data_IF_872166320075
#
_entry.id   IF_872166320075
#
_cell.length_a   1.000
_cell.length_b   1.000
_cell.length_c   1.000
_cell.angle_alpha   90.00
_cell.angle_beta   90.00
_cell.angle_gamma   90.00
#
_symmetry.space_group_name_H-M   'P 1'
#
loop_
_entity.id
_entity.type
_entity.pdbx_description
1 polymer ?
#
# COMPACT_ATOMS: atom_id res chain seq x y z
N UNK A 1 7.11 4.31 19.34
CA UNK A 1 7.29 5.45 18.62
C UNK A 1 6.68 4.75 16.49
N UNK A 2 5.88 5.97 16.40
CA UNK A 2 5.79 5.54 15.15
C UNK A 2 6.52 6.25 14.09
N UNK A 3 7.28 7.14 14.85
CA UNK A 3 8.71 7.08 13.91
C UNK A 3 9.62 6.19 13.41
N UNK A 4 10.05 5.40 14.17
CA UNK A 4 10.88 4.58 14.40
C UNK A 4 9.85 3.30 13.21
N UNK A 5 8.81 3.09 13.03
CA UNK A 5 8.21 2.44 11.98
C UNK A 5 8.56 3.29 10.80
N UNK A 6 8.41 4.10 10.35
CA UNK A 6 8.16 4.95 9.38
C UNK A 6 9.59 5.17 8.98
N UNK A 7 10.99 5.53 10.24
CA UNK A 7 12.06 5.16 9.43
C UNK A 7 12.87 3.83 9.01
N UNK A 8 12.08 2.43 9.81
CA UNK A 8 12.03 1.78 8.90
C UNK A 8 11.86 0.71 7.61
N UNK A 9 10.40 1.51 7.30
CA UNK A 9 9.73 1.27 6.46
C UNK A 9 10.54 2.04 5.21
N UNK A 10 10.88 2.96 5.26
CA UNK A 10 11.86 4.15 4.31
C UNK A 10 13.15 2.89 4.06
N UNK A 11 13.95 2.88 5.14
CA UNK A 11 15.21 1.96 5.03
C UNK A 11 14.74 0.61 4.04
N UNK A 12 13.47 -0.12 4.01
CA UNK A 12 13.45 -1.03 3.65
C UNK A 12 12.84 -0.98 1.80
N UNK A 13 12.24 0.14 1.80
CA UNK A 13 12.30 0.88 0.46
C UNK A 13 13.17 1.22 -0.93
N UNK A 14 14.11 1.67 0.76
CA UNK A 14 15.36 2.10 -0.43
C UNK A 14 16.17 0.63 -0.35
N UNK A 15 16.16 -0.42 0.23
CA UNK A 15 16.81 -1.51 -0.12
C UNK A 15 16.06 -1.99 -1.03
N UNK A 16 14.80 -2.26 -1.28
CA UNK A 16 14.10 -2.52 -2.42
C UNK A 16 14.55 -2.00 -4.06
N UNK A 17 14.36 -0.91 -3.72
CA UNK A 17 14.98 0.09 -4.66
C UNK A 17 16.24 -0.29 -5.27
N UNK A 18 17.34 -0.08 -4.30
CA UNK A 18 18.82 -0.54 -4.72
C UNK A 18 19.06 -1.77 -5.17
N UNK A 19 18.26 -2.82 -4.88
CA UNK A 19 18.66 -3.78 -5.41
C UNK A 19 17.49 -3.95 -6.70
N UNK A 20 16.40 -3.72 -7.22
CA UNK A 20 15.40 -4.12 -8.10
C UNK A 20 15.86 -3.16 -9.49
N UNK A 21 16.03 -1.92 -9.07
CA UNK A 21 16.63 -0.91 -10.05
C UNK A 21 17.51 -1.66 -10.90
N UNK A 22 18.65 -1.65 -10.49
CA UNK A 22 19.68 -2.45 -11.46
C UNK A 22 19.17 -3.64 -11.97
N UNK A 23 18.36 -4.31 -11.68
CA UNK A 23 17.78 -5.93 -11.80
C UNK A 23 16.98 -5.44 -13.38
N UNK A 24 16.42 -4.29 -13.71
CA UNK A 24 15.37 -3.73 -14.77
C UNK A 24 16.45 -3.13 -15.81
N UNK A 25 16.86 -4.03 -16.71
CA UNK A 25 17.18 -3.91 -17.81
C UNK A 25 16.90 -1.80 -18.38
N UNK A 26 17.88 -1.27 -18.43
CA UNK A 26 17.71 -0.10 -19.28
C UNK A 26 17.01 0.30 -20.29
N UNK A 27 16.62 -0.56 -21.19
CA UNK A 27 16.16 -0.60 -22.50
C UNK A 27 14.45 -1.19 -22.22
N UNK A 28 13.58 -1.11 -20.84
CA UNK A 28 12.61 -1.84 -20.17
C UNK A 28 11.79 -0.05 -19.66
N UNK A 29 11.64 0.98 -20.15
CA UNK A 29 11.46 1.57 -19.64
C UNK A 29 9.92 1.61 -18.85
N UNK A 30 9.24 1.06 -19.62
CA UNK A 30 7.58 0.63 -19.38
C UNK A 30 7.74 0.09 -17.79
N UNK A 31 8.62 -1.15 -17.40
CA UNK A 31 8.42 -2.14 -16.37
C UNK A 31 9.28 -0.87 -14.84
N UNK A 32 9.96 -0.01 -15.29
CA UNK A 32 10.32 0.89 -14.46
C UNK A 32 9.66 2.17 -14.17
N UNK A 33 8.34 2.05 -14.85
CA UNK A 33 7.27 3.14 -14.83
C UNK A 33 6.26 2.43 -13.13
N UNK A 34 6.34 1.11 -13.94
CA UNK A 34 5.54 -0.05 -13.02
C UNK A 34 6.19 -0.30 -11.76
N UNK A 35 7.07 -0.69 -11.64
CA UNK A 35 8.07 -0.37 -10.46
C UNK A 35 8.09 0.83 -9.43
N UNK A 36 8.36 1.74 -10.05
CA UNK A 36 8.23 3.04 -9.29
C UNK A 36 6.45 3.39 -8.81
N UNK A 37 5.66 3.04 -9.55
CA UNK A 37 4.39 3.19 -9.39
C UNK A 37 3.54 2.05 -8.35
N UNK A 38 4.20 0.92 -8.25
CA UNK A 38 3.95 -0.09 -7.39
C UNK A 38 4.51 0.32 -5.79
N UNK A 39 5.75 0.41 -6.24
CA UNK A 39 6.35 1.27 -5.23
C UNK A 39 6.17 1.84 -4.18
N UNK A 40 5.74 3.54 -4.96
CA UNK A 40 5.41 4.42 -4.35
C UNK A 40 3.71 4.34 -3.69
N UNK A 41 3.23 3.51 -4.13
CA UNK A 41 1.77 3.46 -3.63
C UNK A 41 1.84 2.73 -2.93
N UNK A 42 2.53 0.99 -2.80
CA UNK A 42 3.07 0.69 -1.35
C UNK A 42 3.43 1.25 -0.84
N UNK A 43 4.38 2.23 -0.19
CA UNK A 43 5.09 2.90 0.59
C UNK A 43 4.01 3.99 1.09
N UNK A 44 3.06 4.69 0.20
CA UNK A 44 1.92 5.31 0.58
C UNK A 44 1.12 4.93 1.69
N UNK A 45 0.95 3.77 1.22
CA UNK A 45 -0.05 2.68 1.90
C UNK A 45 0.47 2.56 3.59
N UNK A 46 1.66 2.04 3.02
CA UNK A 46 2.34 1.77 4.38
C UNK A 46 2.07 2.86 5.36
N UNK A 47 2.33 3.93 4.99
CA UNK A 47 2.70 5.39 5.79
C UNK A 47 1.23 5.88 6.53
N UNK A 48 0.34 5.77 5.43
CA UNK A 48 -1.17 5.53 5.64
C UNK A 48 -1.80 4.60 7.14
N UNK A 49 -1.01 3.44 6.99
CA UNK A 49 -1.53 2.51 7.73
C UNK A 49 -0.90 2.71 9.37
N UNK A 50 0.42 3.53 9.18
CA UNK A 50 1.17 3.73 10.41
C UNK A 50 0.89 5.18 11.26
N UNK A 51 0.66 5.37 10.46
CA UNK A 51 -0.15 7.18 10.85
C UNK A 51 -1.37 6.58 11.12
N UNK A 52 -2.42 5.99 10.64
CA UNK A 52 -4.03 5.45 10.96
C UNK A 52 -4.21 4.03 11.14
N UNK A 53 -4.01 3.36 12.27
CA UNK A 53 -4.09 2.24 12.31
C UNK A 53 -5.29 1.46 12.26
N UNK A 54 -6.21 2.22 12.62
CA UNK A 54 -7.60 2.12 12.98
C UNK A 54 -8.36 2.00 11.14
N UNK A 55 -7.54 2.28 10.30
CA UNK A 55 -8.09 2.50 9.05
C UNK A 55 -8.80 1.15 8.64
N UNK A 56 -9.92 1.56 7.83
CA UNK A 56 -11.13 0.47 7.41
C UNK A 56 -10.07 -0.43 6.50
N UNK A 57 -10.40 -1.26 7.04
CA UNK A 57 -9.84 -2.42 6.00
C UNK A 57 -10.74 -2.74 4.48
N UNK A 58 -10.84 -3.31 3.35
CA UNK A 58 -11.37 -3.74 2.07
C UNK A 58 -12.57 -4.68 2.90
N UNK A 59 -12.18 -5.49 4.12
CA UNK A 59 -13.24 -6.63 4.62
C UNK A 59 -14.10 -5.90 5.06
N UNK A 60 -14.24 -4.31 5.76
CA UNK A 60 -15.01 -3.36 6.63
C UNK A 60 -15.47 -2.39 5.47
N UNK A 61 -14.75 -2.30 4.67
CA UNK A 61 -15.63 -1.74 3.21
C UNK A 61 -16.55 -2.37 2.83
N UNK A 62 -16.99 -3.61 2.86
CA UNK A 62 -17.92 -4.68 2.52
C UNK A 62 -18.94 -4.49 3.19
N UNK A 63 -18.52 -4.47 4.13
CA UNK A 63 -19.93 -4.75 5.59
C UNK A 63 -20.62 -3.24 5.37
N UNK A 64 -19.26 -2.23 5.31
CA UNK A 64 -20.11 -0.41 5.30
C UNK A 64 -21.22 -0.97 4.17
N UNK A 65 -21.10 -1.70 3.02
CA UNK A 65 -21.70 -1.75 1.31
C UNK A 65 -22.75 -2.55 1.40
N UNK A 66 -22.37 -3.46 2.58
CA UNK A 66 -23.44 -4.48 1.90
C UNK A 66 -24.69 -5.14 3.32
N UNK A 67 -23.93 -4.42 4.67
CA UNK A 67 -24.90 -4.09 5.63
C UNK A 67 -26.28 -3.76 5.92
N UNK A 68 -26.27 -2.00 4.82
CA UNK A 68 -27.16 -1.62 5.27
C UNK A 68 -28.26 -2.14 3.66
N UNK A 69 -28.05 -3.29 2.29
CA UNK A 69 -28.40 -3.95 1.68
C UNK A 69 -29.01 -5.29 2.55
N UNK A 70 -28.22 -5.70 3.39
CA UNK A 70 -28.88 -6.73 4.32
C UNK A 70 -29.90 -6.44 5.04
N UNK A 71 -30.05 -5.20 5.66
CA UNK A 71 -31.32 -4.34 6.34
C UNK A 71 -32.20 -4.78 5.63
N UNK A 72 -32.32 -4.28 3.92
CA UNK A 72 -33.43 -3.97 3.25
C UNK A 72 -33.97 -5.25 2.48
N UNK A 73 -33.19 -6.13 2.82
CA UNK A 73 -33.50 -7.66 1.80
C UNK A 73 -33.97 -8.63 2.81
N UNK A 74 -33.79 -8.47 4.41
CA UNK A 74 -34.43 -9.02 5.64
C UNK A 74 -35.63 -8.43 5.61
N UNK A 75 -36.46 -8.91 5.81
CA UNK A 75 -38.07 -8.52 6.33
C UNK A 75 -38.14 -7.89 7.46
#
# INVERSE_FOLDING_TARGET
MKTGFILGTLVLVALIFLYEWPRINRTQKKEKIVFIALLSLGTILAIVLILNPDLPGPTQMIDYIYKPLGRMLGK
#
